data_IF_190581405898
#
_entry.id   IF_190581405898
#
_cell.length_a   1.000
_cell.length_b   1.000
_cell.length_c   1.000
_cell.angle_alpha   90.00
_cell.angle_beta   90.00
_cell.angle_gamma   90.00
#
_symmetry.space_group_name_H-M   'P 1'
#
loop_
_entity.id
_entity.type
_entity.pdbx_description
1 polymer ?
#
# COMPACT_ATOMS: atom_id res chain seq x y z
N UNK A 1 21.22 7.61 -11.41
CA UNK A 1 20.35 8.23 -11.20
C UNK A 1 19.59 7.61 -10.33
N UNK A 2 19.67 8.45 -8.87
CA UNK A 2 19.30 7.39 -7.81
C UNK A 2 17.67 8.03 -8.22
N UNK A 3 16.74 7.00 -8.65
CA UNK A 3 15.45 6.74 -8.20
C UNK A 3 15.25 6.92 -7.02
N UNK A 4 14.77 7.85 -6.45
CA UNK A 4 13.83 8.02 -5.24
C UNK A 4 12.89 7.18 -4.94
N UNK A 5 12.66 6.30 -3.90
CA UNK A 5 11.37 5.74 -3.87
C UNK A 5 10.84 6.14 -2.87
N UNK A 6 9.37 6.18 -2.85
CA UNK A 6 7.85 6.71 -2.24
C UNK A 6 7.81 5.41 -1.39
N UNK A 7 7.25 5.87 0.04
CA UNK A 7 6.58 3.95 0.49
C UNK A 7 4.90 4.82 1.15
N UNK A 8 3.95 4.46 0.54
CA UNK A 8 2.64 4.68 0.91
C UNK A 8 2.30 3.41 1.92
N UNK A 9 1.48 3.85 2.65
CA UNK A 9 0.33 3.13 2.91
C UNK A 9 -0.86 3.32 2.53
N UNK A 10 -1.54 1.89 2.30
CA UNK A 10 -2.78 2.22 1.52
C UNK A 10 -3.83 0.92 2.38
N UNK A 11 -5.00 1.46 2.42
CA UNK A 11 -6.08 0.55 2.62
C UNK A 11 -7.20 0.46 1.35
N UNK A 12 -7.62 -0.70 1.30
CA UNK A 12 -8.49 -1.27 0.34
C UNK A 12 -9.78 -0.61 0.78
N UNK A 13 -10.55 0.45 -0.12
CA UNK A 13 -12.35 1.06 -0.21
C UNK A 13 -13.08 -0.62 0.71
N UNK A 14 -13.97 -0.03 1.39
CA UNK A 14 -15.17 -0.66 2.05
C UNK A 14 -15.63 -1.25 0.99
N UNK A 15 -15.92 -2.68 0.63
CA UNK A 15 -16.87 -3.90 0.09
C UNK A 15 -15.87 -4.46 -1.10
N UNK A 16 -14.52 -4.00 -0.73
CA UNK A 16 -13.32 -5.11 -1.92
C UNK A 16 -12.80 -6.28 -1.22
N UNK A 17 -12.98 -6.08 0.30
CA UNK A 17 -12.52 -7.19 1.03
C UNK A 17 -13.40 -7.07 2.40
N UNK A 18 -13.92 -8.32 2.98
CA UNK A 18 -13.98 -8.41 4.33
C UNK A 18 -13.36 -7.55 5.33
N UNK A 19 -14.34 -6.66 6.04
CA UNK A 19 -13.55 -5.82 7.26
C UNK A 19 -12.51 -6.18 8.36
N UNK A 20 -12.63 -7.38 8.55
CA UNK A 20 -11.57 -8.66 9.28
C UNK A 20 -10.16 -8.02 8.52
N UNK A 21 -10.23 -7.67 7.03
CA UNK A 21 -8.84 -8.04 6.12
C UNK A 21 -8.97 -6.20 5.86
N UNK A 22 -9.03 -5.80 5.80
CA UNK A 22 -9.46 -4.12 5.99
C UNK A 22 -8.22 -3.97 6.82
N UNK A 23 -6.99 -4.57 6.33
CA UNK A 23 -5.86 -3.74 7.08
C UNK A 23 -5.15 -2.76 6.33
N UNK A 24 -4.04 -1.89 6.99
CA UNK A 24 -3.26 -1.27 5.81
C UNK A 24 -1.91 -2.25 5.02
N UNK A 25 -1.46 -1.46 4.63
CA UNK A 25 -0.43 -2.51 3.36
C UNK A 25 0.88 -1.59 2.89
N UNK A 26 1.61 -1.98 2.98
CA UNK A 26 2.89 -1.20 2.06
C UNK A 26 3.29 -1.29 1.11
N UNK A 27 3.61 0.01 0.28
CA UNK A 27 4.02 -0.30 -0.84
C UNK A 27 4.81 0.77 -1.32
N UNK A 28 6.04 0.03 -1.88
CA UNK A 28 7.12 0.76 -2.88
C UNK A 28 6.86 1.06 -3.80
N UNK A 29 6.97 2.20 -4.47
CA UNK A 29 7.01 2.79 -5.75
C UNK A 29 7.69 3.79 -5.98
N UNK A 30 8.82 4.08 -7.01
CA UNK A 30 9.53 5.09 -8.08
C UNK A 30 8.82 6.64 -7.40
N UNK A 31 9.20 7.18 -7.16
CA UNK A 31 8.79 8.89 -7.19
C UNK A 31 8.76 9.44 -8.61
N UNK A 32 7.46 9.30 -9.15
CA UNK A 32 6.80 9.24 -10.67
C UNK A 32 5.44 10.41 -10.31
N UNK A 33 5.27 11.03 -11.17
CA UNK A 33 3.96 11.53 -11.74
C UNK A 33 3.05 10.74 -12.17
N UNK A 34 3.49 9.49 -12.64
CA UNK A 34 2.55 8.88 -12.99
C UNK A 34 2.38 7.76 -12.05
N UNK A 35 0.87 7.96 -11.86
CA UNK A 35 0.05 6.91 -11.00
C UNK A 35 -0.11 5.92 -11.21
N UNK A 36 0.27 4.45 -11.18
CA UNK A 36 0.15 3.08 -11.79
C UNK A 36 -1.30 2.82 -11.80
N UNK A 37 -1.74 1.97 -12.77
CA UNK A 37 -2.94 1.23 -13.07
C UNK A 37 -3.01 0.29 -11.72
N UNK A 38 -2.06 -0.55 -11.77
CA UNK A 38 -1.62 -1.54 -10.29
C UNK A 38 -1.17 -1.23 -9.26
N UNK A 39 -1.32 -1.73 -8.24
CA UNK A 39 0.11 -1.61 -7.20
C UNK A 39 -0.01 -3.04 -6.65
N UNK A 40 1.59 -3.29 -5.85
CA UNK A 40 1.66 -4.68 -5.33
C UNK A 40 2.55 -4.15 -3.97
N UNK A 41 1.42 -4.69 -2.69
CA UNK A 41 2.04 -4.48 -1.66
C UNK A 41 2.85 -5.20 -1.17
N UNK A 42 3.68 -4.97 -0.47
CA UNK A 42 4.76 -6.13 0.09
C UNK A 42 4.34 -7.26 0.77
N UNK A 43 3.09 -7.26 0.92
CA UNK A 43 2.49 -8.61 1.48
C UNK A 43 2.10 -9.53 -0.12
N UNK A 44 2.74 -9.04 -0.94
CA UNK A 44 1.94 -10.08 -2.28
C UNK A 44 0.49 -9.06 -2.45
N UNK A 45 -0.18 -8.27 -1.96
CA UNK A 45 -1.77 -7.89 -2.19
C UNK A 45 -1.62 -6.79 -3.88
N UNK A 46 -2.04 -7.84 -4.54
CA UNK A 46 -2.26 -6.39 -5.78
C UNK A 46 -3.54 -5.56 -5.63
N UNK A 47 -3.32 -4.42 -5.66
CA UNK A 47 -4.51 -3.28 -5.66
C UNK A 47 -4.63 -2.50 -6.50
N UNK A 48 -5.62 -2.44 -7.19
CA UNK A 48 -6.13 -2.03 -8.77
C UNK A 48 -6.36 -0.42 -8.43
N UNK A 49 -6.49 0.35 -9.40
CA UNK A 49 -6.53 1.55 -9.31
C UNK A 49 -8.03 2.36 -8.89
N UNK A 50 -7.97 2.85 -7.78
CA UNK A 50 -9.75 3.63 -7.36
C UNK A 50 -10.00 2.62 -6.28
N UNK A 51 -9.39 1.02 -6.01
CA UNK A 51 -10.02 0.37 -4.86
C UNK A 51 -9.55 0.59 -3.53
N UNK A 52 -8.22 1.60 -3.42
CA UNK A 52 -7.69 1.65 -2.09
C UNK A 52 -7.76 3.37 -1.92
N UNK A 53 -7.41 3.34 -0.29
CA UNK A 53 -6.89 4.94 -0.43
C UNK A 53 -5.76 4.83 0.54
N UNK A 54 -5.21 5.91 0.27
CA UNK A 54 -3.61 6.04 1.24
C UNK A 54 -4.11 6.55 2.41
N UNK A 55 -3.83 6.20 3.53
CA UNK A 55 -3.41 6.53 4.61
C UNK A 55 -2.85 7.26 5.17
N UNK A 56 -3.09 8.01 6.10
CA UNK A 56 -2.25 8.86 6.49
C UNK A 56 -1.20 8.36 7.77
N UNK A 57 0.23 8.78 7.86
CA UNK A 57 0.83 8.49 8.70
C UNK A 57 0.36 8.17 10.26
N UNK A 58 0.62 6.92 11.05
CA UNK A 58 0.17 6.95 12.24
C UNK A 58 -1.10 6.32 12.62
N UNK A 59 -2.39 6.04 10.58
CA UNK A 59 -3.52 5.82 10.68
C UNK A 59 -3.44 4.20 10.49
N UNK A 60 -3.66 3.02 11.43
CA UNK A 60 -3.90 2.08 11.36
C UNK A 60 -2.32 1.20 11.07
N UNK A 61 -2.11 0.04 11.61
CA UNK A 61 -1.42 -0.88 11.64
C UNK A 61 -1.04 -1.30 10.47
N UNK A 62 -0.08 -1.64 9.73
CA UNK A 62 -0.03 -2.41 8.46
C UNK A 62 -0.41 -4.00 8.78
N UNK A 63 -0.87 -4.88 7.78
CA UNK A 63 -0.57 -5.96 7.68
C UNK A 63 0.75 -6.65 8.31
N UNK A 64 0.91 -7.77 9.31
CA UNK A 64 2.11 -8.50 9.47
C UNK A 64 3.00 -8.61 8.55
N UNK A 65 3.02 -9.02 7.49
CA UNK A 65 3.33 -9.57 6.24
C UNK A 65 4.27 -8.05 5.11
N UNK A 66 3.25 -7.04 5.47
CA UNK A 66 4.04 -6.27 5.34
C UNK A 66 5.54 -5.24 5.85
N UNK A 67 4.94 -5.51 7.07
CA UNK A 67 5.69 -5.00 8.32
C UNK A 67 7.33 -6.04 8.44
N UNK A 68 7.09 -6.76 7.99
CA UNK A 68 8.05 -8.46 7.85
C UNK A 68 9.06 -7.85 7.02
N UNK A 69 8.56 -7.12 5.41
CA UNK A 69 8.98 -6.78 4.46
C UNK A 69 9.70 -5.68 4.12
N UNK A 70 8.85 -4.97 5.43
CA UNK A 70 9.28 -3.49 4.92
C UNK A 70 10.64 -2.95 5.37
N UNK A 71 11.09 -2.17 4.45
CA UNK A 71 13.14 -1.97 4.15
C UNK A 71 13.20 -1.14 6.00
N UNK A 72 14.14 -1.25 6.03
CA UNK A 72 14.20 -0.65 7.83
C UNK A 72 15.27 0.38 7.31
#
# INVERSE_FOLDING_TARGET
MVQGSVFLLVRLLPGHVGESQRTCHVISMPATDVTPERLTAHCGLVIERGTAEVVERGEGMPCVNCLLRAPR
#
